data_IF_434670553115
#
_entry.id   IF_434670553115
#
_cell.length_a   1.000
_cell.length_b   1.000
_cell.length_c   1.000
_cell.angle_alpha   90.00
_cell.angle_beta   90.00
_cell.angle_gamma   90.00
#
_symmetry.space_group_name_H-M   'P 1'
#
loop_
_entity.id
_entity.type
_entity.pdbx_description
1 polymer ?
#
# COMPACT_ATOMS: atom_id res chain seq x y z
N UNK A 1 -0.67 -10.27 10.52
CA UNK A 1 -0.71 -11.25 9.26
C UNK A 1 0.65 -11.36 7.96
N UNK A 2 0.70 -12.42 7.39
CA UNK A 2 1.57 -12.48 7.18
C UNK A 2 2.73 -11.16 6.52
N UNK A 3 2.21 -10.34 6.17
CA UNK A 3 2.61 -8.69 5.93
C UNK A 3 3.19 -7.82 6.88
N UNK A 4 3.15 -8.34 7.81
CA UNK A 4 2.82 -7.22 9.17
C UNK A 4 3.95 -6.99 9.34
N UNK A 5 5.37 -7.83 9.22
CA UNK A 5 6.96 -7.78 9.96
C UNK A 5 7.59 -6.67 8.80
N UNK A 6 6.85 -7.04 7.87
CA UNK A 6 7.50 -5.96 6.61
C UNK A 6 7.32 -4.54 6.83
N UNK A 7 6.00 -4.66 7.25
CA UNK A 7 5.30 -2.96 7.05
C UNK A 7 6.09 -2.47 8.71
N UNK A 8 6.26 -2.99 9.55
CA UNK A 8 6.88 -2.42 10.91
C UNK A 8 8.26 -2.07 10.78
N UNK A 9 9.10 -2.81 9.78
CA UNK A 9 10.13 -1.98 9.96
C UNK A 9 9.94 -1.07 8.92
N UNK A 10 9.40 -0.95 8.16
CA UNK A 10 9.13 0.38 6.87
C UNK A 10 8.87 1.40 7.92
N UNK A 11 7.84 1.16 8.84
CA UNK A 11 7.30 1.86 9.92
C UNK A 11 8.43 2.56 10.84
N UNK A 12 9.62 1.69 11.13
CA UNK A 12 10.67 1.95 12.08
C UNK A 12 11.71 3.14 11.30
N UNK A 13 11.35 2.33 9.69
CA UNK A 13 12.35 3.19 8.40
C UNK A 13 12.15 4.71 8.59
N UNK A 14 10.82 5.32 8.46
CA UNK A 14 9.57 6.23 7.61
C UNK A 14 10.18 7.39 9.57
N UNK A 15 9.51 6.80 10.30
CA UNK A 15 9.93 7.28 11.61
C UNK A 15 11.49 7.65 12.01
N UNK A 16 12.50 7.38 11.31
CA UNK A 16 14.04 7.28 11.35
C UNK A 16 13.88 8.76 10.64
N UNK A 17 13.42 8.82 9.35
CA UNK A 17 13.76 9.35 8.57
C UNK A 17 12.66 11.37 9.13
N UNK A 18 11.57 11.45 9.59
CA UNK A 18 10.97 12.31 10.13
C UNK A 18 11.44 12.71 11.45
N UNK A 19 12.68 11.63 12.28
CA UNK A 19 13.41 12.44 13.38
C UNK A 19 14.58 12.77 13.02
N UNK A 20 14.75 12.74 11.34
CA UNK A 20 15.91 13.39 10.49
C UNK A 20 14.99 15.06 10.13
N UNK A 21 14.19 15.13 10.11
CA UNK A 21 13.43 16.10 9.59
C UNK A 21 12.72 16.25 8.54
N UNK A 22 12.98 14.80 8.11
CA UNK A 22 12.21 14.86 6.24
C UNK A 22 10.87 14.50 6.35
N UNK A 23 10.22 15.08 7.51
CA UNK A 23 8.42 14.58 7.69
C UNK A 23 7.87 15.05 6.30
N UNK A 24 8.19 16.36 5.71
CA UNK A 24 7.43 16.63 4.72
C UNK A 24 8.09 16.33 3.43
N UNK A 25 9.16 15.72 3.42
CA UNK A 25 10.11 15.21 2.22
C UNK A 25 10.23 13.90 2.65
N UNK A 26 9.66 13.11 2.95
CA UNK A 26 10.16 11.66 3.26
C UNK A 26 9.96 10.84 2.02
N UNK A 27 11.09 10.49 1.34
CA UNK A 27 11.67 9.45 0.64
C UNK A 27 10.74 8.35 0.12
N UNK A 28 9.49 7.89 1.24
CA UNK A 28 9.17 6.98 1.32
C UNK A 28 7.51 7.49 1.41
N UNK A 29 6.83 6.89 0.11
CA UNK A 29 4.92 7.41 0.69
C UNK A 29 4.41 5.83 0.24
N UNK A 30 3.38 5.53 1.29
CA UNK A 30 2.83 4.79 1.33
C UNK A 30 1.66 4.84 1.06
N UNK A 31 1.01 3.83 -0.14
CA UNK A 31 -0.55 3.86 -0.41
C UNK A 31 -1.17 2.17 0.11
N UNK A 32 -2.24 2.31 0.21
CA UNK A 32 -3.91 1.32 0.45
C UNK A 32 -4.60 1.68 -0.77
N UNK A 33 -4.37 0.98 -1.53
CA UNK A 33 -5.07 0.74 -2.68
C UNK A 33 -6.22 -0.46 -2.16
N UNK A 34 -7.77 -0.52 -2.64
CA UNK A 34 -7.90 -1.23 -2.44
C UNK A 34 -9.14 -1.54 -3.36
N UNK A 35 -9.73 -2.32 -3.92
CA UNK A 35 -10.87 -2.55 -4.83
C UNK A 35 -12.12 -2.60 -4.11
N UNK A 36 -12.41 -2.54 -2.89
CA UNK A 36 -12.99 -2.66 -1.99
C UNK A 36 -13.90 -0.65 -1.53
N UNK A 37 -15.40 -0.66 -2.00
CA UNK A 37 -15.47 0.74 -1.41
C UNK A 37 -15.13 0.90 -0.06
N UNK A 38 -15.52 2.72 -0.18
CA UNK A 38 -15.29 2.76 1.21
C UNK A 38 -16.22 3.22 2.38
N UNK A 39 -16.68 1.59 2.43
CA UNK A 39 -17.55 1.15 3.12
C UNK A 39 -17.23 0.04 4.25
N UNK A 40 -18.06 -0.33 4.88
CA UNK A 40 -17.26 -1.23 5.92
C UNK A 40 -16.16 -1.96 5.85
N UNK A 41 -16.24 -2.63 4.92
CA UNK A 41 -15.30 -3.82 3.99
C UNK A 41 -14.40 -3.27 3.22
N UNK A 42 -14.16 -1.77 2.88
CA UNK A 42 -12.70 -1.05 2.93
C UNK A 42 -12.42 -0.62 3.87
N UNK A 43 -12.67 -0.45 4.93
CA UNK A 43 -11.88 -0.06 6.19
C UNK A 43 -11.40 -0.70 6.89
N UNK A 44 -11.71 -2.03 6.55
CA UNK A 44 -11.09 -3.29 7.22
C UNK A 44 -9.50 -3.42 7.05
N UNK A 45 -8.78 -3.19 5.82
CA UNK A 45 -7.38 -3.18 5.89
C UNK A 45 -7.03 -1.73 6.67
N UNK A 46 -7.41 -0.70 6.55
CA UNK A 46 -7.34 0.05 7.34
C UNK A 46 -7.06 0.52 8.67
N UNK A 47 -7.96 0.26 9.36
CA UNK A 47 -8.56 -0.29 10.68
C UNK A 47 -7.26 -1.46 11.53
N UNK A 48 -7.36 -2.53 10.22
CA UNK A 48 -6.15 -3.52 10.66
C UNK A 48 -4.42 -2.54 10.76
N UNK A 49 -4.22 -2.02 9.82
CA UNK A 49 -3.16 -1.46 9.99
C UNK A 49 -3.08 -0.34 11.13
N UNK A 50 -4.15 0.35 11.71
CA UNK A 50 -4.09 1.31 12.64
C UNK A 50 -4.05 0.65 13.56
N UNK A 51 -4.66 -0.84 13.92
CA UNK A 51 -4.49 -1.39 15.09
C UNK A 51 -3.14 -1.97 15.64
N UNK A 52 -2.58 -2.44 14.45
CA UNK A 52 -0.75 -2.34 14.47
C UNK A 52 0.44 -1.27 14.59
N UNK A 53 -0.74 0.09 14.61
CA UNK A 53 0.05 1.50 14.92
C UNK A 53 0.85 1.83 13.51
N UNK A 54 0.23 1.13 12.49
CA UNK A 54 0.66 1.34 11.28
C UNK A 54 0.21 2.83 10.72
N UNK A 55 1.20 3.62 9.82
CA UNK A 55 0.47 4.94 9.47
C UNK A 55 0.59 4.56 7.72
N UNK A 56 -0.77 4.85 7.42
CA UNK A 56 -0.62 5.14 5.87
C UNK A 56 -0.57 6.17 5.32
N UNK A 57 -0.33 6.61 4.47
CA UNK A 57 -0.29 8.26 3.44
C UNK A 57 -1.37 8.53 2.72
N UNK A 58 -2.37 7.56 2.17
CA UNK A 58 -2.78 7.91 1.07
C UNK A 58 -4.10 6.12 0.87
N UNK A 59 -5.08 6.57 1.08
CA UNK A 59 -6.24 5.46 0.97
C UNK A 59 -6.62 5.43 -0.54
N UNK A 60 -6.56 5.04 -1.20
CA UNK A 60 -7.58 4.68 -2.74
C UNK A 60 -8.72 3.78 -2.70
N UNK A 61 -9.82 4.13 -2.36
CA UNK A 61 -11.00 2.56 -2.47
C UNK A 61 -11.64 2.98 -3.92
N UNK A 62 -11.90 1.89 -4.66
CA UNK A 62 -11.57 1.52 -6.02
C UNK A 62 -13.09 1.72 -6.10
N UNK A 63 -14.28 1.08 -5.42
CA UNK A 63 -15.23 0.74 -5.55
C UNK A 63 -15.70 -0.37 -6.86
N UNK A 64 -14.96 -1.45 -7.04
CA UNK A 64 -15.01 -2.27 -7.95
C UNK A 64 -14.31 -2.15 -9.18
N UNK A 65 -13.47 -1.14 -9.68
CA UNK A 65 -13.12 -0.54 -10.44
C UNK A 65 -11.95 -1.24 -10.43
N UNK A 66 -10.76 -1.17 -11.52
CA UNK A 66 -9.86 -2.12 -11.88
C UNK A 66 -8.81 -0.95 -10.85
N UNK A 67 -7.42 -1.55 -10.49
CA UNK A 67 -6.05 -1.24 -9.73
C UNK A 67 -5.51 -0.30 -11.01
N UNK A 68 -5.18 -1.21 -11.97
CA UNK A 68 -4.54 -0.39 -13.19
C UNK A 68 -4.73 1.00 -13.31
N UNK A 69 -5.12 1.76 -13.65
CA UNK A 69 -4.98 3.08 -14.21
C UNK A 69 -5.20 3.94 -13.11
N UNK A 70 -5.41 3.39 -11.58
CA UNK A 70 -4.83 4.20 -10.34
C UNK A 70 -3.68 3.92 -10.34
N UNK A 71 -3.07 2.90 -10.54
CA UNK A 71 -1.39 2.31 -10.23
C UNK A 71 -0.72 2.82 -11.66
N UNK A 72 -1.27 3.04 -12.55
CA UNK A 72 -0.49 3.78 -13.50
C UNK A 72 -0.41 5.71 -13.46
N UNK A 73 -1.14 6.02 -12.92
CA UNK A 73 -1.06 7.60 -11.82
C UNK A 73 -0.03 7.38 -10.85
N UNK A 74 -0.67 6.68 -9.89
CA UNK A 74 0.63 6.92 -8.51
C UNK A 74 2.12 6.58 -8.87
N UNK A 75 2.18 5.47 -10.28
CA UNK A 75 3.84 5.04 -10.10
C UNK A 75 4.63 4.55 -9.31
N UNK A 76 3.90 3.31 -8.03
CA UNK A 76 4.36 2.85 -6.89
C UNK A 76 6.17 2.34 -7.69
N UNK A 77 6.75 2.26 -6.99
CA UNK A 77 8.59 2.33 -7.15
C UNK A 77 7.76 0.19 -6.88
N UNK A 78 7.30 -0.33 -6.11
CA UNK A 78 7.10 -1.47 -5.91
C UNK A 78 5.23 -1.49 -5.45
N UNK A 79 4.72 -2.52 -6.04
CA UNK A 79 3.40 -2.72 -5.90
C UNK A 79 3.21 -3.85 -4.74
N UNK A 80 3.00 -3.99 -3.77
CA UNK A 80 2.15 -5.72 -2.88
C UNK A 80 0.69 -6.17 -3.06
N UNK A 81 0.26 -7.30 -3.94
CA UNK A 81 -0.53 -7.71 -3.37
C UNK A 81 -0.47 -9.43 -3.04
N UNK A 82 -2.01 -9.48 -2.97
CA UNK A 82 -1.95 -10.96 -2.55
C UNK A 82 -2.76 -12.11 -3.74
N UNK A 83 -3.07 -11.55 -4.39
CA UNK A 83 -3.75 -11.85 -6.05
C UNK A 83 -2.77 -11.64 -6.92
N UNK A 84 -2.33 -13.14 -7.38
CA UNK A 84 -1.61 -13.50 -8.88
C UNK A 84 -2.39 -12.57 -9.47
N UNK A 85 -3.22 -12.03 -10.32
CA UNK A 85 -4.53 -11.58 -10.85
C UNK A 85 -3.97 -10.24 -11.13
N UNK A 86 -3.96 -9.57 -10.06
CA UNK A 86 -3.33 -7.89 -9.55
C UNK A 86 -2.02 -7.85 -9.94
N UNK A 87 -1.02 -8.70 -9.32
CA UNK A 87 0.20 -9.28 -9.91
C UNK A 87 0.32 -9.15 -11.41
N UNK A 88 -0.14 -9.69 -12.46
CA UNK A 88 0.30 -10.26 -13.80
C UNK A 88 -0.43 -8.90 -14.23
N UNK A 89 -1.30 -8.15 -13.47
CA UNK A 89 -1.43 -7.04 -14.46
C UNK A 89 -1.24 -6.00 -14.28
N UNK A 90 -0.76 -5.65 -13.24
CA UNK A 90 0.43 -4.88 -12.59
C UNK A 90 1.59 -4.80 -13.35
N UNK A 91 2.53 -5.87 -13.66
CA UNK A 91 3.54 -6.20 -14.03
C UNK A 91 3.23 -5.76 -16.14
N UNK A 92 1.82 -6.15 -16.28
CA UNK A 92 1.65 -5.61 -18.34
C UNK A 92 1.63 -4.68 -18.58
N UNK A 93 1.74 -3.38 -17.43
CA UNK A 93 1.68 -1.79 -16.96
C UNK A 93 3.30 -1.45 -16.76
N UNK A 94 4.14 -2.64 -16.34
CA UNK A 94 5.54 -2.28 -16.57
C UNK A 94 6.24 -1.54 -14.78
N UNK A 95 5.28 -2.06 -13.90
CA UNK A 95 4.86 -1.58 -12.24
C UNK A 95 5.48 -3.42 -11.70
N UNK A 96 6.70 -2.63 -11.15
CA UNK A 96 7.35 -3.60 -10.43
C UNK A 96 6.41 -4.03 -8.93
N UNK A 97 6.20 -5.50 -9.00
CA UNK A 97 5.51 -6.15 -7.65
C UNK A 97 5.66 -7.33 -7.54
N UNK A 98 5.07 -7.50 -6.56
CA UNK A 98 6.07 -8.35 -4.92
C UNK A 98 4.51 -9.16 -4.69
N UNK A 99 3.91 -10.59 -4.96
CA UNK A 99 3.36 -11.41 -4.05
C UNK A 99 3.03 -11.41 -3.05
N UNK A 100 2.54 -11.25 -2.30
CA UNK A 100 2.28 -11.68 -0.73
C UNK A 100 1.75 -12.61 -0.44
N UNK A 101 2.33 -14.03 -0.32
CA UNK A 101 1.69 -15.37 -0.19
C UNK A 101 1.17 -14.99 1.60
N UNK A 102 -0.07 -15.43 1.67
CA UNK A 102 -1.03 -15.54 2.61
C UNK A 102 -0.85 -16.99 3.53
#
# INVERSE_FOLDING_TARGET
GPFKGFLEVLEKLKRKLHNKGLTKNCPIRTYLVTSRSAGYDGYRALNTLRSWGLEIDEAVFLGGSKKGPVLEKIRPHIFFDDQDRHITNALQIGIVSCHVKA
#
